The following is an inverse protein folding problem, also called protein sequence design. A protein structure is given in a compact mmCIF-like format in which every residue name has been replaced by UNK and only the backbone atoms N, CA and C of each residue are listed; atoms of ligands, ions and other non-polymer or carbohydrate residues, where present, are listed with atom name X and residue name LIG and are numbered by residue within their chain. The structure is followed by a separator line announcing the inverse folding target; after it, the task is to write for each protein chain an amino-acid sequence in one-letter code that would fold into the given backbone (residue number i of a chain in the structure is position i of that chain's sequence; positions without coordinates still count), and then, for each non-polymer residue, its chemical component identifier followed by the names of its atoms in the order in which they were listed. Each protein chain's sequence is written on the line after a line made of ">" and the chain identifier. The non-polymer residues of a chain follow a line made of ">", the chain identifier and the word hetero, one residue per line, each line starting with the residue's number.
data_IF_027729427030
#
_entry.id   IF_027729427030
#
_cell.length_a   1.000
_cell.length_b   1.000
_cell.length_c   1.000
_cell.angle_alpha   90.00
_cell.angle_beta   90.00
_cell.angle_gamma   90.00
#
_symmetry.space_group_name_H-M   'P 1'
#
loop_
_entity.id
_entity.type
_entity.pdbx_description
1 polymer ?
#
# COMPACT_ATOMS: atom_id res chain seq x y z
N UNK A 1 48.94 -20.94 -4.55
CA UNK A 1 47.78 -20.29 -5.08
C UNK A 1 46.66 -20.17 -4.37
N UNK A 2 45.90 -20.93 -3.50
CA UNK A 2 44.62 -20.49 -2.75
C UNK A 2 44.48 -19.29 -2.14
N UNK A 3 45.63 -18.75 -1.39
CA UNK A 3 45.40 -18.36 -0.46
C UNK A 3 45.03 -16.37 -0.52
N UNK A 4 45.73 -16.01 -1.73
CA UNK A 4 45.30 -15.19 -2.16
C UNK A 4 43.59 -14.59 -2.73
N UNK A 5 43.39 -15.72 -3.10
CA UNK A 5 41.47 -16.17 -3.58
C UNK A 5 40.35 -15.56 -2.90
N UNK A 6 41.00 -16.22 -1.56
CA UNK A 6 40.16 -16.48 -0.39
C UNK A 6 40.34 -15.20 0.48
N UNK A 7 41.37 -14.13 0.45
CA UNK A 7 41.25 -13.01 1.03
C UNK A 7 40.64 -11.23 0.58
N UNK A 8 40.60 -11.55 -1.17
CA UNK A 8 40.19 -10.93 -2.30
C UNK A 8 38.53 -11.01 -2.07
N UNK A 9 38.27 -12.14 -1.55
CA UNK A 9 36.79 -12.13 -1.55
C UNK A 9 36.31 -11.49 -0.26
N UNK A 10 36.93 -11.78 0.99
CA UNK A 10 37.16 -11.66 2.33
C UNK A 10 36.67 -9.54 2.26
N UNK A 11 37.76 -8.81 1.61
CA UNK A 11 37.69 -8.00 0.97
C UNK A 11 36.58 -7.39 0.43
N UNK A 12 36.19 -8.00 -0.74
CA UNK A 12 34.70 -8.11 -1.57
C UNK A 12 33.93 -7.70 -0.65
N UNK A 13 33.43 -8.66 -0.11
CA UNK A 13 32.49 -8.86 0.84
C UNK A 13 32.45 -7.76 1.98
N UNK A 14 33.04 -7.25 2.97
CA UNK A 14 33.66 -6.02 3.44
C UNK A 14 33.48 -4.83 2.95
N UNK A 15 33.87 -4.65 1.33
CA UNK A 15 32.69 -3.66 1.14
C UNK A 15 32.09 -3.15 0.76
N UNK A 16 31.16 -4.23 0.13
CA UNK A 16 30.00 -4.15 0.65
C UNK A 16 28.98 -4.43 1.10
N UNK A 17 29.07 -4.96 2.82
CA UNK A 17 28.25 -4.80 3.96
C UNK A 17 28.78 -3.47 4.42
N UNK A 18 30.66 -2.74 4.04
CA UNK A 18 30.24 -1.34 4.53
C UNK A 18 29.10 -0.43 3.62
N UNK A 19 28.87 -0.96 2.13
CA UNK A 19 27.97 0.18 1.59
C UNK A 19 26.81 -0.25 1.85
N UNK A 20 26.42 -1.34 2.04
CA UNK A 20 25.21 -1.78 2.62
C UNK A 20 24.79 -1.09 4.06
N UNK A 21 25.70 -1.40 4.41
CA UNK A 21 25.57 -0.44 6.11
C UNK A 21 25.50 1.16 5.93
N UNK A 22 25.89 2.28 5.14
CA UNK A 22 26.14 3.26 4.74
C UNK A 22 24.50 3.59 3.91
N UNK A 23 24.82 2.29 3.11
CA UNK A 23 22.61 2.94 2.43
C UNK A 23 21.79 2.60 3.66
N UNK A 24 22.01 1.60 4.68
CA UNK A 24 20.96 1.56 5.69
C UNK A 24 20.75 2.34 6.58
N UNK A 25 21.94 3.25 7.31
CA UNK A 25 21.91 4.45 7.63
C UNK A 25 21.67 6.21 6.86
N UNK A 26 21.92 5.53 5.70
CA UNK A 26 21.37 7.19 5.08
C UNK A 26 19.79 6.69 5.05
N UNK A 27 19.31 5.73 4.44
CA UNK A 27 18.26 5.73 4.28
C UNK A 27 16.63 6.04 5.91
N UNK A 28 17.74 6.06 6.74
CA UNK A 28 17.18 6.22 8.09
C UNK A 28 17.01 7.63 8.12
N UNK A 29 16.16 8.28 7.69
CA UNK A 29 15.54 9.58 7.82
C UNK A 29 15.56 9.90 9.37
N UNK A 30 16.41 10.78 10.00
CA UNK A 30 16.43 10.79 11.15
C UNK A 30 16.88 12.81 11.19
N UNK A 31 16.04 13.18 11.46
CA UNK A 31 16.40 14.64 12.07
C UNK A 31 17.58 15.21 12.93
N UNK A 32 18.95 14.26 12.26
CA UNK A 32 20.17 14.42 12.85
C UNK A 32 20.37 15.90 12.36
N UNK A 33 20.99 16.68 13.09
CA UNK A 33 21.28 18.20 13.13
C UNK A 33 22.86 18.19 12.22
N UNK A 34 22.78 17.98 11.22
CA UNK A 34 23.70 18.19 10.27
C UNK A 34 23.94 19.79 10.38
N UNK A 35 24.99 19.95 10.19
CA UNK A 35 25.85 21.36 9.97
C UNK A 35 25.38 21.76 8.53
N UNK A 36 24.73 23.11 8.38
CA UNK A 36 24.00 23.78 7.37
C UNK A 36 25.34 23.39 5.92
N UNK A 37 26.21 23.23 6.42
CA UNK A 37 27.11 23.54 4.90
C UNK A 37 27.71 21.55 4.63
N UNK A 38 27.05 20.58 5.68
CA UNK A 38 27.09 19.67 5.12
C UNK A 38 26.03 18.57 4.67
N UNK A 39 24.67 19.95 4.85
CA UNK A 39 23.55 19.56 3.92
C UNK A 39 24.17 19.89 2.61
N UNK A 40 24.04 21.13 2.53
CA UNK A 40 24.12 21.47 1.43
C UNK A 40 24.64 20.79 0.10
N UNK A 41 26.43 20.14 0.74
CA UNK A 41 26.98 19.36 -0.01
C UNK A 41 26.69 18.54 -0.22
N UNK A 42 25.73 17.73 0.54
CA UNK A 42 25.37 15.99 0.28
C UNK A 42 24.38 16.41 -0.63
N UNK A 43 23.44 17.30 -0.12
CA UNK A 43 21.81 17.55 -1.50
C UNK A 43 22.52 18.05 -3.24
N UNK A 44 23.44 18.93 -3.29
CA UNK A 44 24.30 19.06 -4.16
C UNK A 44 24.95 18.04 -5.01
N UNK A 45 25.36 17.18 -4.34
CA UNK A 45 25.86 15.93 -5.13
C UNK A 45 24.79 14.68 -5.02
N UNK A 46 23.70 14.66 -4.01
CA UNK A 46 22.99 13.63 -4.33
C UNK A 46 21.60 14.57 -4.25
N UNK A 47 20.90 14.79 -5.24
CA UNK A 47 19.83 15.95 -4.61
C UNK A 47 18.82 14.36 -4.39
N UNK A 48 18.68 14.70 -3.42
CA UNK A 48 16.94 13.69 -3.05
C UNK A 48 15.77 13.97 -3.89
N UNK A 49 16.00 13.66 -4.98
CA UNK A 49 14.84 14.64 -6.23
C UNK A 49 14.39 13.37 -6.90
N UNK A 50 14.28 12.47 -6.44
CA UNK A 50 13.60 11.43 -7.41
C UNK A 50 12.47 11.80 -6.63
N UNK A 51 11.65 12.49 -7.33
CA UNK A 51 10.27 13.06 -7.18
C UNK A 51 9.61 12.44 -8.35
N UNK A 52 9.54 10.97 -8.38
CA UNK A 52 8.65 10.11 -9.25
C UNK A 52 7.16 9.76 -8.40
N UNK A 53 6.84 11.05 -7.82
CA UNK A 53 5.51 10.88 -7.20
C UNK A 53 4.53 10.97 -8.86
N UNK A 54 4.60 9.80 -9.33
CA UNK A 54 3.58 9.17 -10.06
C UNK A 54 1.39 9.15 -9.59
N UNK A 55 1.72 9.70 -8.43
CA UNK A 55 0.31 9.13 -8.35
C UNK A 55 0.31 10.36 -7.08
N UNK A 56 -1.04 10.85 -6.46
CA UNK A 56 -1.43 12.11 -5.89
C UNK A 56 -1.46 11.65 -4.45
N UNK A 57 -0.52 11.88 -3.61
CA UNK A 57 -0.69 11.17 -2.42
C UNK A 57 -1.51 11.20 -1.49
N UNK A 58 -2.81 12.07 -2.12
CA UNK A 58 -4.37 12.54 -1.52
C UNK A 58 -5.17 11.79 -2.31
N UNK A 59 -5.15 10.82 -2.99
CA UNK A 59 -5.71 10.19 -3.77
C UNK A 59 -6.44 9.19 -2.89
N UNK A 60 -7.66 8.50 -3.42
CA UNK A 60 -8.42 7.58 -2.65
C UNK A 60 -7.65 6.58 -2.28
N UNK A 61 -7.44 5.98 -0.96
CA UNK A 61 -7.22 4.27 -0.94
C UNK A 61 -7.94 3.62 -1.10
N UNK A 62 -8.11 2.54 -1.69
CA UNK A 62 -9.10 1.22 -2.03
C UNK A 62 -8.82 0.19 -1.04
N UNK A 63 -9.80 0.22 -0.02
CA UNK A 63 -9.69 -0.86 0.93
C UNK A 63 -11.03 -2.00 0.29
N UNK A 64 -10.71 -3.51 0.45
CA UNK A 64 -11.52 -4.63 0.29
C UNK A 64 -11.99 -5.53 1.07
N UNK A 65 -12.94 -6.06 1.41
CA UNK A 65 -13.43 -6.88 2.03
C UNK A 65 -14.30 -7.66 1.56
N UNK A 66 -14.32 -9.34 1.99
CA UNK A 66 -14.81 -10.37 1.18
C UNK A 66 -16.25 -10.48 2.64
N UNK A 67 -17.49 -10.85 2.22
CA UNK A 67 -18.57 -10.67 3.18
C UNK A 67 -18.59 -12.33 3.31
N UNK A 68 -18.16 -12.77 4.29
CA UNK A 68 -18.52 -14.54 4.87
C UNK A 68 -19.02 -14.47 6.11
N UNK A 69 -20.37 -15.16 5.98
CA UNK A 69 -20.89 -15.62 7.19
C UNK A 69 -21.52 -14.04 8.13
N UNK A 70 -22.10 -12.69 7.56
CA UNK A 70 -22.08 -11.73 7.97
C UNK A 70 -20.96 -11.09 8.95
N UNK A 71 -19.83 -11.23 8.45
CA UNK A 71 -18.60 -10.84 9.06
C UNK A 71 -17.34 -10.16 7.61
N UNK A 72 -16.52 -8.98 7.56
CA UNK A 72 -15.83 -8.69 6.73
C UNK A 72 -14.24 -9.05 7.54
N UNK A 73 -13.82 -10.05 5.99
CA UNK A 73 -12.74 -10.15 5.85
C UNK A 73 -11.51 -9.38 5.14
N UNK A 74 -10.75 -8.80 5.88
CA UNK A 74 -10.11 -7.87 5.07
C UNK A 74 -9.03 -8.29 4.05
N UNK A 75 -9.02 -8.00 2.63
CA UNK A 75 -8.00 -8.50 1.97
C UNK A 75 -6.74 -7.28 1.44
N UNK A 76 -5.77 -7.94 1.57
CA UNK A 76 -4.47 -6.95 2.05
C UNK A 76 -4.36 -6.70 0.52
N UNK A 77 -4.40 -4.99 0.00
CA UNK A 77 -4.12 -4.85 -1.44
C UNK A 77 -2.42 -4.41 -1.52
N UNK A 78 -1.72 -3.93 -0.06
CA UNK A 78 -0.72 -3.76 -0.01
C UNK A 78 0.64 -4.53 0.09
N UNK A 79 1.68 -4.32 -1.28
CA UNK A 79 2.95 -5.57 -1.48
C UNK A 79 3.84 -5.35 0.59
N UNK A 80 3.05 -4.09 1.33
CA UNK A 80 4.03 -3.76 2.36
C UNK A 80 3.15 -5.13 3.52
N UNK A 81 2.81 -5.52 3.33
CA UNK A 81 1.43 -6.12 4.05
C UNK A 81 2.06 -7.72 4.47
N UNK A 82 1.97 -8.28 5.92
CA UNK A 82 2.75 -9.66 6.19
C UNK A 82 2.27 -10.58 5.06
N UNK A 83 1.00 -10.47 4.96
CA UNK A 83 0.46 -11.17 3.57
C UNK A 83 0.76 -11.84 2.72
N UNK A 84 1.35 -10.21 2.27
CA UNK A 84 2.40 -10.49 1.06
C UNK A 84 4.16 -10.39 1.13
N UNK A 85 4.26 -11.03 2.44
CA UNK A 85 5.64 -11.60 2.89
C UNK A 85 6.51 -9.78 2.47
N UNK A 86 6.03 -8.58 3.19
CA UNK A 86 6.56 -7.34 2.56
C UNK A 86 7.20 -6.98 1.19
N UNK A 87 6.59 -7.61 0.09
CA UNK A 87 6.75 -7.72 -1.31
C UNK A 87 7.23 -8.57 -1.81
N UNK A 88 7.79 -9.76 -1.06
CA UNK A 88 8.33 -10.84 -2.32
C UNK A 88 7.17 -11.61 -2.81
N UNK A 89 5.87 -11.53 -2.32
CA UNK A 89 4.85 -12.03 -2.69
C UNK A 89 4.10 -11.08 -4.04
N UNK A 90 3.84 -11.19 -5.15
CA UNK A 90 3.35 -10.84 -6.09
C UNK A 90 1.79 -10.65 -6.48
N UNK A 91 0.76 -10.81 -5.21
CA UNK A 91 -0.20 -10.94 -5.32
C UNK A 91 -1.00 -9.91 -5.39
N UNK A 92 -0.54 -9.10 -4.61
CA UNK A 92 -1.33 -7.63 -4.04
C UNK A 92 -1.34 -6.97 -5.52
N UNK A 93 -0.32 -7.35 -5.92
CA UNK A 93 -0.40 -6.28 -7.52
C UNK A 93 -1.44 -6.89 -8.45
N UNK A 94 -2.00 -8.49 -8.46
CA UNK A 94 -3.00 -8.63 -9.25
C UNK A 94 -4.05 -8.18 -8.67
N UNK A 95 -4.21 -8.72 -7.46
CA UNK A 95 -5.32 -7.86 -6.32
C UNK A 95 -5.76 -6.49 -6.92
N UNK A 96 -5.28 -5.84 -6.50
CA UNK A 96 -5.18 -4.50 -6.57
C UNK A 96 -5.88 -4.35 -8.24
N UNK A 97 -5.04 -4.58 -9.39
CA UNK A 97 -5.40 -4.90 -10.54
C UNK A 97 -6.94 -5.26 -10.64
N UNK A 98 -7.29 -6.02 -10.39
CA UNK A 98 -8.55 -6.87 -10.56
C UNK A 98 -9.41 -6.20 -9.50
N UNK A 99 -9.38 -5.33 -7.94
CA UNK A 99 -10.25 -4.66 -7.57
C UNK A 99 -10.53 -3.50 -8.77
N UNK A 100 -9.59 -2.92 -8.89
CA UNK A 100 -9.75 -1.52 -9.48
C UNK A 100 -10.29 -1.84 -10.60
N UNK A 101 -10.65 -3.16 -11.54
CA UNK A 101 -11.63 -3.30 -12.71
C UNK A 101 -12.88 -3.39 -12.13
N UNK A 102 -13.25 -4.09 -11.16
CA UNK A 102 -14.40 -4.23 -10.51
C UNK A 102 -14.81 -2.81 -10.20
N UNK A 103 -14.09 -2.27 -9.37
CA UNK A 103 -14.44 -1.08 -9.14
C UNK A 103 -15.08 -0.07 -10.23
N UNK A 104 -14.41 0.29 -11.36
CA UNK A 104 -14.21 0.84 -12.32
C UNK A 104 -16.01 0.67 -13.61
N UNK A 105 -16.04 -0.84 -13.13
CA UNK A 105 -17.30 -1.47 -13.75
C UNK A 105 -18.64 -0.36 -12.57
N UNK A 106 -18.37 -0.32 -11.57
CA UNK A 106 -19.68 0.15 -10.52
C UNK A 106 -20.10 1.95 -10.43
N UNK A 107 -21.26 2.14 -11.50
CA UNK A 107 -21.83 3.39 -11.35
C UNK A 107 -21.25 4.16 -10.24
N UNK A 108 -20.90 5.87 -10.50
CA UNK A 108 -20.16 6.39 -9.55
C UNK A 108 -21.82 6.86 -7.87
N UNK A 109 -22.98 6.77 -8.67
CA UNK A 109 -24.09 6.71 -8.10
C UNK A 109 -24.54 6.17 -7.08
N UNK A 110 -23.71 4.86 -7.34
CA UNK A 110 -24.32 3.76 -6.20
C UNK A 110 -23.44 3.60 -4.74
N UNK A 111 -22.01 4.75 -4.96
CA UNK A 111 -21.49 4.84 -3.78
C UNK A 111 -22.47 5.76 -2.53
N UNK A 112 -22.57 4.99 -1.73
CA UNK A 112 -22.66 5.26 -0.50
C UNK A 112 -21.69 6.10 0.37
N UNK A 113 -21.89 7.33 0.79
CA UNK A 113 -21.05 8.00 0.93
C UNK A 113 -21.24 8.69 2.89
N UNK A 114 -20.45 7.88 3.97
CA UNK A 114 -20.25 7.82 5.46
C UNK A 114 -18.70 8.45 6.07
N UNK A 115 -19.29 8.62 6.75
CA UNK A 115 -17.95 9.16 7.76
C UNK A 115 -17.76 8.18 8.84
N UNK A 116 -16.50 7.72 9.26
CA UNK A 116 -15.74 7.12 10.04
C UNK A 116 -15.37 5.58 9.88
N UNK A 117 -14.94 4.63 10.61
CA UNK A 117 -14.45 3.59 10.51
C UNK A 117 -15.54 2.10 10.80
N UNK A 118 -16.95 2.14 10.77
CA UNK A 118 -17.71 1.10 11.24
C UNK A 118 -17.94 0.86 9.57
N UNK A 119 -17.50 -0.43 8.92
CA UNK A 119 -17.74 -0.51 7.86
C UNK A 119 -18.71 -1.81 7.73
N UNK A 120 -18.97 -2.30 9.45
CA UNK A 120 -19.73 -3.61 9.38
C UNK A 120 -21.86 -2.84 8.98
N UNK A 121 -21.74 -2.12 9.04
CA UNK A 121 -22.95 -1.44 8.89
C UNK A 121 -23.21 -1.21 7.30
N UNK A 122 -22.42 -1.77 6.64
CA UNK A 122 -22.78 -1.79 5.14
C UNK A 122 -23.30 -3.51 4.50
N UNK A 123 -22.41 -4.42 5.63
CA UNK A 123 -23.11 -5.70 5.03
C UNK A 123 -24.46 -6.13 4.66
N UNK A 124 -25.17 -5.08 5.06
CA UNK A 124 -26.61 -5.62 5.03
C UNK A 124 -27.30 -4.71 3.19
N UNK A 125 -26.19 -3.57 3.03
CA UNK A 125 -26.28 -2.52 1.83
C UNK A 125 -26.95 -3.76 0.54
N UNK A 126 -27.66 -3.09 -0.36
CA UNK A 126 -28.37 -3.59 -1.72
C UNK A 126 -27.14 -4.13 -2.68
N UNK A 127 -26.63 -4.86 -3.07
CA UNK A 127 -25.29 -5.78 -3.84
C UNK A 127 -25.71 -4.41 -5.05
N UNK A 128 -24.51 -4.44 -5.77
CA UNK A 128 -24.75 -4.12 -7.25
C UNK A 128 -24.10 -5.66 -7.63
N UNK A 129 -24.81 -5.85 -8.89
CA UNK A 129 -23.68 -7.00 -9.80
C UNK A 129 -23.10 -6.83 -10.38
N UNK A 130 -21.77 -7.41 -10.66
CA UNK A 130 -21.12 -7.55 -11.76
C UNK A 130 -20.26 -9.01 -12.34
N UNK A 131 -20.38 -9.25 -12.81
CA UNK A 131 -19.80 -10.64 -14.05
C UNK A 131 -18.34 -10.69 -13.39
N UNK A 132 -18.30 -11.42 -13.24
CA UNK A 132 -16.41 -12.20 -12.80
C UNK A 132 -16.01 -12.13 -14.64
N UNK A 133 -14.89 -12.00 -14.35
CA UNK A 133 -14.09 -11.64 -15.54
C UNK A 133 -13.44 -13.65 -15.77
N UNK A 134 -13.41 -14.50 -16.77
CA UNK A 134 -12.17 -15.33 -16.59
C UNK A 134 -11.22 -15.00 -16.21
N UNK A 135 -10.60 -13.86 -16.36
CA UNK A 135 -9.01 -13.52 -15.98
C UNK A 135 -8.62 -13.09 -14.45
N UNK A 136 -10.08 -13.03 -13.90
CA UNK A 136 -10.13 -12.84 -11.96
C UNK A 136 -9.46 -14.00 -11.16
N UNK A 137 -7.97 -14.02 -11.09
CA UNK A 137 -7.33 -15.16 -10.19
C UNK A 137 -7.42 -15.17 -8.92
N UNK A 138 -7.74 -13.84 -8.37
CA UNK A 138 -8.03 -13.96 -6.70
C UNK A 138 -9.48 -13.82 -6.54
N UNK A 139 -10.20 -12.77 -7.23
CA UNK A 139 -11.81 -12.10 -7.32
C UNK A 139 -12.67 -13.43 -7.73
N UNK A 140 -12.83 -14.09 -6.77
CA UNK A 140 -13.97 -15.32 -6.78
C UNK A 140 -15.17 -14.71 -6.52
N UNK A 141 -16.42 -16.03 -7.41
CA UNK A 141 -17.39 -15.40 -7.02
C UNK A 141 -18.27 -15.42 -5.80
N UNK A 142 -19.29 -14.34 -5.53
CA UNK A 142 -19.23 -13.55 -4.18
C UNK A 142 -19.29 -12.45 -3.60
N UNK A 143 -19.88 -12.01 -2.23
CA UNK A 143 -20.01 -10.74 -1.92
C UNK A 143 -19.02 -10.20 -1.59
N UNK A 144 -18.61 -8.63 -2.16
CA UNK A 144 -17.31 -8.29 -1.64
C UNK A 144 -18.02 -6.36 -0.98
N UNK A 145 -16.85 -5.88 -0.67
CA UNK A 145 -17.52 -4.39 0.14
C UNK A 145 -16.05 -3.36 -0.31
N UNK A 146 -16.20 -2.74 -1.03
CA UNK A 146 -15.39 -2.00 -1.52
C UNK A 146 -15.35 -0.63 -0.85
N UNK A 147 -14.07 -0.06 -0.84
CA UNK A 147 -14.10 1.15 0.46
C UNK A 147 -13.35 2.18 -0.09
N UNK A 148 -13.58 3.41 -0.85
CA UNK A 148 -12.83 4.65 -1.10
C UNK A 148 -12.51 5.42 0.19
N UNK A 149 -11.31 6.04 0.77
CA UNK A 149 -11.61 6.41 1.92
C UNK A 149 -10.15 7.35 1.42
N UNK A 150 -9.92 8.71 1.90
CA UNK A 150 -9.15 9.99 1.92
C UNK A 150 -7.86 9.32 2.83
N UNK A 151 -6.88 9.39 2.32
CA UNK A 151 -5.70 8.79 3.28
C UNK A 151 -5.37 9.85 4.65
N UNK A 152 -5.57 9.61 5.78
CA UNK A 152 -5.23 10.28 7.24
C UNK A 152 -3.66 11.02 6.61
N UNK A 153 -3.58 12.35 6.60
CA UNK A 153 -2.52 13.05 6.69
C UNK A 153 -1.48 12.79 8.05
N UNK A 154 -0.73 12.75 7.55
CA UNK A 154 0.70 12.20 8.74
C UNK A 154 0.59 13.35 9.92
N UNK A 155 0.31 14.37 9.89
CA UNK A 155 0.43 15.37 10.85
C UNK A 155 -0.92 15.42 11.78
N UNK A 156 -1.70 13.91 11.54
CA UNK A 156 -2.86 13.66 12.50
C UNK A 156 -2.91 12.24 12.34
N UNK A 157 -1.62 11.41 12.43
CA UNK A 157 -1.42 9.76 12.27
C UNK A 157 -1.10 9.70 13.95
N UNK A 158 -1.30 10.34 15.04
CA UNK A 158 -1.69 9.84 16.28
C UNK A 158 -3.17 10.35 17.22
N UNK A 159 -4.22 11.18 16.38
CA UNK A 159 -4.72 11.32 16.48
C UNK A 159 -6.22 11.00 16.47
N UNK A 160 -6.35 9.34 16.07
CA UNK A 160 -7.40 8.98 16.15
C UNK A 160 -8.62 8.90 15.32
N UNK A 161 -8.23 9.76 14.44
CA UNK A 161 -9.08 10.70 13.13
C UNK A 161 -9.49 9.70 12.30
N UNK A 162 -9.56 8.55 12.32
CA UNK A 162 -10.16 7.59 11.67
C UNK A 162 -11.95 7.16 12.02
N UNK A 163 -12.51 8.13 13.12
CA UNK A 163 -13.81 8.28 13.35
C UNK A 163 -14.43 9.03 12.61
N UNK A 164 -13.56 9.90 12.04
CA UNK A 164 -13.76 11.14 11.49
C UNK A 164 -13.37 11.01 9.28
N UNK A 165 -13.04 10.17 9.67
CA UNK A 165 -12.45 9.98 7.79
C UNK A 165 -13.69 9.97 7.28
N UNK A 166 -13.55 10.35 6.00
CA UNK A 166 -14.76 10.45 4.70
C UNK A 166 -14.78 9.08 4.05
N UNK A 167 -15.33 8.31 3.64
CA UNK A 167 -15.39 7.13 3.07
C UNK A 167 -16.68 7.30 1.93
N UNK A 168 -16.68 6.36 0.89
CA UNK A 168 -17.33 6.20 0.02
C UNK A 168 -17.33 4.58 0.07
N UNK A 169 -18.84 3.44 0.03
CA UNK A 169 -18.19 2.47 0.35
C UNK A 169 -19.77 1.82 -1.14
N UNK A 170 -19.08 0.70 -1.50
CA UNK A 170 -20.15 -0.29 -2.56
C UNK A 170 -20.18 -1.51 -1.90
N UNK A 171 -21.00 -2.05 -2.22
CA UNK A 171 -21.33 -3.40 -2.09
C UNK A 171 -21.57 -4.57 -3.37
N UNK A 172 -20.21 -5.45 -3.41
CA UNK A 172 -20.33 -5.65 -4.96
C UNK A 172 -20.71 -7.35 -5.16
N UNK A 173 -21.81 -7.54 -5.63
CA UNK A 173 -21.74 -9.46 -5.97
C UNK A 173 -20.96 -9.84 -7.22
N UNK A 174 -19.87 -10.55 -7.04
CA UNK A 174 -19.72 -11.14 -8.21
C UNK A 174 -20.16 -12.49 -8.66
N UNK A 175 -20.62 -12.12 -9.72
CA UNK A 175 -21.47 -13.31 -9.88
C UNK A 175 -20.37 -14.17 -11.13
#
# INVERSE_FOLDING_TARGET
>A
MGNNFSNYKKVIWGFWIFIIINIFFSSLKTQVVLGEKLKMQISTLFPEGWSFFTRDPREPLLEVYKIENNKLLYIPLSNSSKENWFGFSRKSRVQGYEASIIVSEAPSKLWIENTGNNYENHINDVAFSVKSKRSNNYFKKGLYLFILKKPIPWAWANEHQEKFTPYSSIKINLN
#
